data_IF_869647150225
#
_entry.id   IF_869647150225
#
_cell.length_a   1.000
_cell.length_b   1.000
_cell.length_c   1.000
_cell.angle_alpha   90.00
_cell.angle_beta   90.00
_cell.angle_gamma   90.00
#
_symmetry.space_group_name_H-M   'P 1'
#
loop_
_entity.id
_entity.type
_entity.pdbx_description
1 polymer ?
#
# COMPACT_ATOMS: atom_id res chain seq x y z
N UNK A 1 -9.39 -2.48 17.17
CA UNK A 1 -8.87 -3.52 16.18
C UNK A 1 -9.12 -4.87 16.85
N UNK A 2 -10.05 -5.40 15.89
CA UNK A 2 -10.92 -6.62 16.62
C UNK A 2 -9.84 -7.42 15.57
N UNK A 3 -9.86 -8.68 16.48
CA UNK A 3 -9.42 -9.98 15.17
C UNK A 3 -9.90 -10.56 14.10
N UNK A 4 -9.83 -9.15 12.75
CA UNK A 4 -10.35 -9.42 11.79
C UNK A 4 -9.09 -10.79 10.84
N UNK A 5 -10.02 -11.85 10.98
CA UNK A 5 -9.40 -12.94 9.68
C UNK A 5 -7.76 -12.67 9.23
N UNK A 6 -6.90 -13.88 9.89
CA UNK A 6 -5.91 -13.17 9.67
C UNK A 6 -5.12 -13.86 8.13
N UNK A 7 -5.62 -13.18 6.82
CA UNK A 7 -5.95 -13.55 5.54
C UNK A 7 -4.96 -12.23 5.35
N UNK A 8 -3.97 -12.77 3.99
CA UNK A 8 -2.73 -11.96 3.46
C UNK A 8 -3.29 -11.86 2.39
N UNK A 9 -3.43 -10.30 1.25
CA UNK A 9 -3.80 -10.58 -0.08
C UNK A 9 -2.21 -10.22 -0.69
N UNK A 10 -2.33 -10.64 -1.45
CA UNK A 10 -1.31 -10.58 -2.70
C UNK A 10 -1.66 -9.67 -3.48
N UNK A 11 -2.34 -8.99 -4.08
CA UNK A 11 -3.11 -8.03 -5.02
C UNK A 11 -2.07 -6.81 -4.82
N UNK A 12 -1.67 -6.00 -3.52
CA UNK A 12 -1.01 -4.78 -3.43
C UNK A 12 0.08 -5.21 -2.79
N UNK A 13 0.71 -6.55 -3.06
CA UNK A 13 1.72 -6.77 -2.20
C UNK A 13 1.56 -6.75 -0.46
N UNK A 14 3.13 -7.44 0.30
CA UNK A 14 2.93 -7.14 1.69
C UNK A 14 4.56 -7.59 2.14
N UNK A 15 4.87 -7.05 2.99
CA UNK A 15 6.30 -6.80 3.36
C UNK A 15 6.67 -7.17 5.20
N UNK A 16 8.30 -8.42 4.68
CA UNK A 16 7.97 -9.05 5.88
C UNK A 16 9.71 -8.32 6.38
N UNK A 17 9.71 -8.53 7.70
CA UNK A 17 11.30 -7.71 8.28
C UNK A 17 11.47 -9.46 7.74
N UNK A 18 12.87 -9.20 7.87
CA UNK A 18 14.22 -10.32 7.51
C UNK A 18 13.82 -11.34 8.10
N UNK A 19 13.87 -11.53 9.82
CA UNK A 19 13.25 -12.41 10.62
C UNK A 19 12.41 -13.07 10.41
N UNK A 20 11.57 -12.25 10.07
CA UNK A 20 9.85 -12.97 9.53
C UNK A 20 9.86 -14.28 8.63
N UNK A 21 10.78 -13.56 7.32
CA UNK A 21 10.56 -14.24 6.34
C UNK A 21 11.62 -15.51 6.58
N UNK A 22 13.27 -15.39 6.94
CA UNK A 22 13.68 -16.23 7.48
C UNK A 22 12.81 -18.01 8.15
N UNK A 23 12.12 -17.38 9.52
CA UNK A 23 11.60 -18.33 9.87
C UNK A 23 10.83 -18.53 9.28
N UNK A 24 9.53 -18.31 8.63
CA UNK A 24 8.72 -18.63 7.34
C UNK A 24 9.62 -19.81 6.43
N UNK A 25 10.40 -19.12 5.63
CA UNK A 25 11.44 -20.23 4.84
C UNK A 25 11.95 -21.30 5.39
N UNK A 26 12.59 -21.13 6.64
CA UNK A 26 13.81 -22.21 7.19
C UNK A 26 12.41 -23.19 8.39
N UNK A 27 11.60 -22.61 8.72
CA UNK A 27 10.74 -22.97 9.96
C UNK A 27 9.58 -23.67 9.85
N UNK A 28 8.42 -23.02 8.33
CA UNK A 28 7.76 -22.90 7.89
C UNK A 28 6.63 -23.96 6.64
N UNK A 29 8.03 -23.04 5.81
CA UNK A 29 7.76 -24.18 4.32
C UNK A 29 8.30 -25.17 4.19
N UNK A 30 7.11 -26.07 3.81
CA UNK A 30 7.62 -27.65 3.95
C UNK A 30 7.97 -28.21 5.58
N UNK A 31 8.58 -27.24 6.17
CA UNK A 31 8.88 -27.74 7.85
C UNK A 31 8.36 -27.50 9.00
N UNK A 32 6.98 -27.40 8.27
CA UNK A 32 6.08 -27.60 9.53
C UNK A 32 4.46 -28.06 9.13
N UNK A 33 3.71 -29.08 10.02
CA UNK A 33 2.93 -29.65 9.66
C UNK A 33 1.68 -28.64 9.27
N UNK A 34 1.98 -27.29 10.13
CA UNK A 34 0.60 -26.87 10.04
C UNK A 34 0.42 -25.96 8.95
N UNK A 35 1.59 -25.74 7.69
CA UNK A 35 1.87 -24.81 7.10
C UNK A 35 0.89 -25.89 5.64
N UNK A 36 1.44 -27.16 6.01
CA UNK A 36 0.90 -28.06 4.93
C UNK A 36 1.63 -28.24 3.71
N UNK A 37 1.26 -28.83 2.95
CA UNK A 37 1.75 -28.94 1.02
C UNK A 37 1.31 -27.68 0.21
N UNK A 38 1.85 -26.81 -0.37
CA UNK A 38 1.46 -25.26 -1.51
C UNK A 38 -0.21 -26.04 -2.14
N UNK A 39 -1.30 -26.04 -1.62
CA UNK A 39 -2.02 -26.39 -2.49
C UNK A 39 -3.42 -25.16 -2.30
N UNK A 40 -2.93 -23.87 -1.77
CA UNK A 40 -3.75 -22.97 -1.85
C UNK A 40 -3.40 -21.83 -2.21
N UNK A 41 -4.02 -20.72 -2.38
CA UNK A 41 -3.18 -19.62 -3.58
C UNK A 41 -2.45 -19.13 -2.43
N UNK A 42 -1.43 -18.51 -3.25
CA UNK A 42 0.49 -17.76 -2.59
C UNK A 42 -0.42 -17.04 -1.20
N UNK A 43 -0.65 -16.49 -1.59
CA UNK A 43 -0.97 -15.35 -0.38
C UNK A 43 -1.95 -15.75 0.98
N UNK A 44 -2.54 -17.16 0.90
CA UNK A 44 -3.14 -17.62 1.82
C UNK A 44 -2.07 -18.39 2.19
N UNK A 45 -1.22 -19.55 1.86
CA UNK A 45 -0.14 -20.15 2.10
C UNK A 45 0.76 -19.44 2.81
N UNK A 46 1.19 -18.36 2.46
CA UNK A 46 2.17 -17.63 3.00
C UNK A 46 1.98 -16.78 4.61
N UNK A 47 0.24 -16.37 4.72
CA UNK A 47 0.05 -16.47 5.71
C UNK A 47 -0.31 -17.46 7.12
N UNK A 48 -0.67 -18.80 6.69
CA UNK A 48 -0.82 -19.79 7.12
C UNK A 48 0.87 -20.20 7.43
N UNK A 49 1.66 -20.79 6.80
CA UNK A 49 2.97 -20.60 6.99
C UNK A 49 3.37 -19.35 8.37
N UNK A 50 3.60 -18.47 7.87
CA UNK A 50 3.63 -17.23 9.08
C UNK A 50 2.90 -17.71 10.46
N UNK A 51 2.02 -17.55 10.66
CA UNK A 51 1.39 -18.44 12.07
C UNK A 51 1.52 -19.88 12.26
N UNK A 52 2.09 -20.66 11.88
CA UNK A 52 2.21 -21.33 12.19
C UNK A 52 3.79 -21.39 12.66
N UNK A 53 4.57 -20.73 12.35
CA UNK A 53 6.15 -20.43 12.75
C UNK A 53 5.99 -19.21 14.04
N UNK A 54 4.84 -18.38 14.29
CA UNK A 54 4.48 -17.59 15.22
C UNK A 54 5.14 -16.47 14.81
N UNK A 55 5.20 -15.93 13.87
CA UNK A 55 5.22 -14.91 12.97
C UNK A 55 3.57 -14.26 12.67
N UNK A 56 3.74 -13.01 13.91
CA UNK A 56 2.27 -12.06 13.94
C UNK A 56 2.12 -11.51 12.56
N UNK A 57 1.15 -11.59 11.74
CA UNK A 57 0.40 -10.88 10.45
C UNK A 57 -0.13 -9.58 10.64
N UNK A 58 -0.38 -8.18 10.89
CA UNK A 58 -0.49 -7.15 10.83
C UNK A 58 -0.77 -6.34 9.86
N UNK A 59 -2.28 -5.66 10.14
CA UNK A 59 -2.57 -4.78 9.34
C UNK A 59 -1.77 -3.23 9.17
N UNK A 60 -2.30 -2.97 7.98
CA UNK A 60 -0.83 -1.57 7.96
C UNK A 60 -2.05 -0.50 7.88
N UNK A 61 -2.91 -0.19 8.71
CA UNK A 61 -3.15 1.11 8.64
C UNK A 61 -2.52 1.81 9.22
N UNK A 62 -3.02 3.40 8.51
CA UNK A 62 -2.57 4.63 9.56
C UNK A 62 -3.22 5.44 10.27
N UNK A 63 -2.40 6.28 10.91
CA UNK A 63 -3.08 7.03 12.07
C UNK A 63 -4.03 7.88 11.93
N UNK A 64 -5.25 7.56 10.28
CA UNK A 64 -5.97 8.41 9.78
C UNK A 64 -7.05 6.95 9.62
N UNK A 65 -6.53 5.99 9.73
CA UNK A 65 -7.68 4.64 9.60
C UNK A 65 -8.10 4.67 8.37
N UNK A 66 -6.61 5.24 7.31
CA UNK A 66 -6.95 4.34 5.80
C UNK A 66 -5.46 3.70 5.40
N UNK A 67 -5.60 2.44 4.86
CA UNK A 67 -4.93 1.19 3.85
C UNK A 67 -3.71 1.74 3.73
N UNK A 68 -2.43 1.32 4.06
CA UNK A 68 -0.83 1.98 3.31
C UNK A 68 -0.89 0.82 1.99
N UNK A 69 -1.45 -0.18 1.87
CA UNK A 69 -1.37 -0.91 0.95
C UNK A 69 -3.08 -1.23 -0.03
N UNK A 70 -3.05 -0.36 -0.62
CA UNK A 70 -4.32 -0.37 -2.15
C UNK A 70 -4.70 -1.28 -2.69
N UNK A 71 -5.40 -2.08 -3.32
CA UNK A 71 -5.90 -2.84 -4.38
C UNK A 71 -6.69 -2.21 -5.46
N UNK A 72 -6.55 -0.88 -4.86
CA UNK A 72 -6.70 0.46 -6.45
C UNK A 72 -5.87 0.77 -6.95
N UNK A 73 -6.05 1.05 -7.99
CA UNK A 73 -4.81 1.74 -8.55
C UNK A 73 -5.23 3.07 -8.63
N UNK A 74 -3.84 3.81 -9.02
CA UNK A 74 -3.44 5.17 -8.38
C UNK A 74 -4.72 6.31 -9.69
N UNK A 75 -4.88 5.62 -10.57
CA UNK A 75 -5.81 6.39 -12.06
C UNK A 75 -6.85 6.47 -10.94
N UNK A 76 -7.58 5.21 -10.60
CA UNK A 76 -8.66 5.07 -10.22
C UNK A 76 -9.24 5.63 -8.75
N UNK A 77 -8.16 5.93 -7.99
CA UNK A 77 -8.35 6.68 -6.92
C UNK A 77 -8.08 8.07 -7.33
N UNK A 78 -6.97 8.72 -8.17
CA UNK A 78 -7.47 10.12 -8.43
C UNK A 78 -8.23 10.62 -10.00
N UNK A 79 -8.69 9.19 -10.47
CA UNK A 79 -9.23 9.40 -11.57
C UNK A 79 -10.91 10.19 -11.19
N UNK A 80 -11.59 10.94 -12.84
CA UNK A 80 -12.95 11.10 -12.28
C UNK A 80 -14.35 10.36 -12.39
N UNK A 81 -13.72 9.08 -11.17
CA UNK A 81 -14.92 8.32 -11.31
C UNK A 81 -16.12 8.80 -10.36
N UNK A 82 -17.25 8.03 -10.37
CA UNK A 82 -18.56 8.39 -9.87
C UNK A 82 -18.58 9.35 -8.65
N UNK A 83 -18.31 8.81 -7.66
CA UNK A 83 -17.55 8.96 -6.05
C UNK A 83 -17.28 10.57 -5.66
N UNK A 84 -16.33 10.56 -6.90
CA UNK A 84 -15.82 12.04 -6.48
C UNK A 84 -15.55 12.79 -7.76
N UNK A 85 -16.40 12.74 -8.88
CA UNK A 85 -17.09 13.67 -9.45
C UNK A 85 -18.26 13.76 -9.86
N UNK A 86 -18.83 15.17 -9.78
CA UNK A 86 -20.08 15.41 -10.40
C UNK A 86 -20.72 15.09 -11.65
N UNK A 87 -22.05 14.11 -12.14
CA UNK A 87 -22.03 13.31 -13.25
C UNK A 87 -22.32 14.78 -13.77
N UNK A 88 -21.61 14.22 -15.03
CA UNK A 88 -21.36 15.66 -16.19
C UNK A 88 -22.83 16.33 -16.40
N UNK A 89 -22.90 17.36 -15.97
CA UNK A 89 -24.20 18.22 -16.33
C UNK A 89 -23.65 19.53 -16.36
N UNK A 90 -23.72 20.08 -17.94
CA UNK A 90 -23.22 20.90 -18.99
C UNK A 90 -23.56 22.03 -18.36
N UNK A 91 -24.97 22.26 -17.93
CA UNK A 91 -25.64 23.41 -17.54
C UNK A 91 -24.96 23.92 -15.90
N UNK A 92 -24.40 23.46 -14.94
CA UNK A 92 -23.43 23.65 -13.78
C UNK A 92 -22.07 24.00 -13.95
N UNK A 93 -21.28 23.75 -14.91
CA UNK A 93 -20.43 23.80 -15.19
C UNK A 93 -19.70 24.72 -15.23
N UNK A 94 -19.56 25.81 -14.18
CA UNK A 94 -18.50 26.67 -13.73
C UNK A 94 -17.18 26.21 -13.95
N UNK A 95 -16.22 26.83 -14.79
CA UNK A 95 -15.24 26.00 -15.27
C UNK A 95 -14.49 26.38 -14.08
N UNK A 96 -14.52 26.75 -12.92
CA UNK A 96 -13.74 27.37 -11.83
C UNK A 96 -14.11 25.68 -10.67
N UNK A 97 -14.46 24.54 -10.67
CA UNK A 97 -13.67 23.44 -10.08
C UNK A 97 -14.18 22.65 -9.90
N UNK A 98 -14.02 20.64 -10.42
CA UNK A 98 -14.14 19.88 -9.82
C UNK A 98 -13.52 20.13 -8.73
N UNK A 99 -13.59 20.48 -7.17
CA UNK A 99 -12.37 20.76 -6.55
C UNK A 99 -12.16 19.05 -5.68
N UNK A 100 -11.01 19.17 -6.42
CA UNK A 100 -10.35 17.70 -6.40
C UNK A 100 -10.34 17.31 -4.99
N UNK A 101 -10.64 16.62 -4.20
CA UNK A 101 -10.35 16.77 -2.36
C UNK A 101 -9.49 15.52 -2.12
N UNK A 102 -8.32 15.81 -2.25
CA UNK A 102 -7.40 14.48 -2.01
C UNK A 102 -7.49 14.26 -0.73
N UNK A 103 -8.07 14.59 0.51
CA UNK A 103 -8.40 14.39 2.04
C UNK A 103 -9.53 13.29 1.89
N UNK A 104 -10.38 13.39 0.45
CA UNK A 104 -11.27 12.27 0.50
C UNK A 104 -11.11 10.97 -0.05
N UNK A 105 -9.56 10.88 -0.43
CA UNK A 105 -8.85 9.18 -1.26
C UNK A 105 -9.14 8.35 -0.28
N UNK A 106 -9.53 6.99 -0.99
CA UNK A 106 -9.78 6.20 0.18
C UNK A 106 -8.76 5.57 0.55
N UNK A 107 -7.17 5.97 0.30
CA UNK A 107 -5.67 5.14 0.45
C UNK A 107 -5.23 6.86 1.41
N UNK A 108 -4.58 6.16 2.22
CA UNK A 108 -3.46 7.00 3.06
C UNK A 108 -2.33 7.80 2.47
N UNK A 109 -2.36 9.17 2.74
CA UNK A 109 -1.26 9.70 2.25
C UNK A 109 -0.04 9.19 2.51
N UNK A 110 0.01 8.40 3.26
CA UNK A 110 1.19 7.59 3.47
C UNK A 110 1.54 6.12 3.04
N UNK A 111 0.64 6.45 1.81
CA UNK A 111 0.97 4.75 0.88
C UNK A 111 1.89 4.26 0.22
N UNK A 112 2.58 2.74 0.45
CA UNK A 112 3.47 1.82 0.13
C UNK A 112 3.34 1.39 -0.86
N UNK A 113 2.20 0.77 -0.97
CA UNK A 113 2.33 0.43 -2.56
C UNK A 113 0.45 -0.17 -3.12
N UNK A 114 0.39 0.38 -4.56
CA UNK A 114 -0.62 0.23 -5.05
C UNK A 114 -0.84 -0.56 -6.66
N UNK A 115 -2.14 -1.21 -7.02
CA UNK A 115 -2.16 -2.22 -8.05
C UNK A 115 -2.28 -1.10 -9.29
N UNK A 116 -2.45 -2.14 -10.08
CA UNK A 116 -2.93 -1.80 -11.65
C UNK A 116 -2.15 -0.64 -12.51
N UNK A 117 -0.94 -0.90 -12.48
CA UNK A 117 0.32 0.37 -13.21
C UNK A 117 0.64 0.00 -13.76
N UNK A 118 0.79 -0.03 -15.03
CA UNK A 118 1.50 -0.36 -16.63
C UNK A 118 2.76 0.24 -16.13
N UNK A 119 4.16 -1.09 -17.25
CA UNK A 119 5.21 -0.75 -16.69
C UNK A 119 6.10 1.15 -17.34
N UNK A 120 5.43 1.34 -17.89
CA UNK A 120 5.90 2.82 -18.49
C UNK A 120 5.31 3.83 -17.22
N UNK A 121 4.08 3.59 -17.13
CA UNK A 121 4.04 4.78 -15.49
C UNK A 121 4.83 4.82 -14.71
N UNK A 122 5.26 3.73 -14.89
CA UNK A 122 6.31 2.91 -13.27
C UNK A 122 7.26 4.27 -13.17
N UNK A 123 8.03 4.07 -14.42
CA UNK A 123 8.77 5.10 -14.95
C UNK A 123 8.64 6.60 -14.94
N UNK A 124 7.43 7.17 -15.21
CA UNK A 124 6.84 8.05 -15.15
C UNK A 124 6.77 8.47 -13.83
N UNK A 125 6.36 8.09 -12.64
CA UNK A 125 6.32 8.05 -11.18
C UNK A 125 7.66 7.78 -10.49
N UNK A 126 8.77 6.99 -11.15
CA UNK A 126 10.08 7.12 -10.27
C UNK A 126 10.51 8.45 -11.06
N UNK A 127 10.56 9.33 -12.33
CA UNK A 127 10.86 10.36 -12.40
C UNK A 127 10.58 11.49 -11.64
N UNK A 128 8.83 11.66 -11.48
CA UNK A 128 8.33 12.86 -10.20
C UNK A 128 8.80 12.51 -9.14
N UNK A 129 9.01 11.22 -8.38
CA UNK A 129 9.08 11.24 -6.98
C UNK A 129 10.75 11.46 -6.89
N UNK A 130 11.55 10.82 -7.48
CA UNK A 130 13.28 10.75 -7.32
C UNK A 130 13.77 11.98 -8.03
N UNK A 131 13.19 12.40 -9.41
CA UNK A 131 14.46 12.89 -10.38
C UNK A 131 13.56 14.14 -10.80
N UNK A 132 12.35 15.05 -10.53
CA UNK A 132 12.15 15.87 -10.63
C UNK A 132 12.51 16.76 -9.68
N UNK A 133 12.87 17.74 -9.89
CA UNK A 133 12.87 19.24 -8.89
C UNK A 133 12.23 20.16 -9.34
N UNK A 134 10.82 20.70 -9.02
CA UNK A 134 9.92 21.45 -9.11
C UNK A 134 10.84 22.70 -8.30
N UNK A 135 11.27 23.54 -9.59
CA UNK A 135 11.37 24.62 -9.17
C UNK A 135 10.67 26.05 -7.95
N UNK A 136 11.48 26.29 -6.88
CA UNK A 136 10.89 26.71 -5.53
C UNK A 136 10.21 25.93 -4.79
N UNK A 137 10.35 24.76 -4.69
CA UNK A 137 10.24 24.09 -3.77
C UNK A 137 11.17 22.77 -3.41
N UNK A 138 11.54 23.51 -1.80
CA UNK A 138 12.42 22.15 -1.11
C UNK A 138 11.58 21.61 0.03
N UNK A 139 11.70 20.57 -0.77
CA UNK A 139 12.04 18.94 -0.32
C UNK A 139 12.39 18.99 1.04
N UNK A 140 11.83 19.30 2.04
CA UNK A 140 12.13 19.11 3.85
C UNK A 140 12.35 17.64 3.88
N UNK A 141 13.13 17.06 4.02
CA UNK A 141 13.33 15.43 4.62
C UNK A 141 14.92 16.27 5.32
N UNK A 142 14.65 16.74 6.34
CA UNK A 142 16.24 17.02 7.13
C UNK A 142 16.07 15.70 7.97
N UNK A 143 17.71 14.82 7.30
CA UNK A 143 17.91 13.92 8.56
C UNK A 143 18.74 14.59 9.56
N UNK A 144 18.46 15.24 10.26
CA UNK A 144 19.01 16.54 11.34
C UNK A 144 18.35 16.16 12.57
N UNK A 145 18.37 14.69 12.98
CA UNK A 145 17.80 14.85 13.85
C UNK A 145 17.73 13.30 14.96
N UNK A 146 18.67 12.70 13.81
CA UNK A 146 19.18 11.35 14.65
C UNK A 146 20.26 11.21 15.02
N UNK A 147 20.24 12.51 16.07
CA UNK A 147 21.68 12.68 17.18
C UNK A 147 21.24 11.48 17.99
N UNK A 148 22.42 10.50 17.83
CA UNK A 148 22.88 9.50 19.08
C UNK A 148 22.63 10.30 20.31
N UNK A 149 21.72 9.40 20.99
CA UNK A 149 21.68 9.36 22.37
C UNK A 149 21.70 7.72 22.88
N UNK A 150 23.47 7.68 23.05
CA UNK A 150 24.05 7.21 23.74
C UNK A 150 23.70 6.58 25.15
#
# INVERSE_FOLDING_TARGET
PGESTRSVSGSAGYVFSQRALELIVTKGLENHPACGPAKTEEDQQIGLCAQAVGVQVRDSYDFLGKSRFSNVSIFEMLGPFPNNTPRWYPQETDYTLPKFNLSKLPASPLLVSFTGIEGTRMYVLEYLLYHLRAFGIKHRWSRDNCSTHS
#
